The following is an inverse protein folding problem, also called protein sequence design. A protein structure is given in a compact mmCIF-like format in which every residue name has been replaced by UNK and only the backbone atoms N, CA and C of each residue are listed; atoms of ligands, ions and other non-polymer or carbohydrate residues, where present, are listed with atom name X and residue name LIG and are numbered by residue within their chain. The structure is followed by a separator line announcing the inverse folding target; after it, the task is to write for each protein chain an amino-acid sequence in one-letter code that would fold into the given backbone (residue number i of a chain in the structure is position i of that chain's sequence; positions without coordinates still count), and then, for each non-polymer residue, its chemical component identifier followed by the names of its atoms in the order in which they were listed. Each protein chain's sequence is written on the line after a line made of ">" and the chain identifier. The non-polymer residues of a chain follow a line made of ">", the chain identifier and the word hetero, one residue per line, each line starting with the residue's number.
data_IF_994348553721
#
_entry.id   IF_994348553721
#
_cell.length_a   1.000
_cell.length_b   1.000
_cell.length_c   1.000
_cell.angle_alpha   90.00
_cell.angle_beta   90.00
_cell.angle_gamma   90.00
#
_symmetry.space_group_name_H-M   'P 1'
#
loop_
_entity.id
_entity.type
_entity.pdbx_description
1 polymer ?
#
# COMPACT_ATOMS: atom_id res chain seq x y z
N UNK A 1 2.57 2.22 3.77
CA UNK A 1 2.59 2.21 5.90
C UNK A 1 4.08 1.58 5.28
N UNK A 2 4.30 2.37 6.53
CA UNK A 2 6.41 2.15 6.39
C UNK A 2 7.35 2.33 5.57
N UNK A 3 6.63 1.95 4.37
CA UNK A 3 7.62 1.26 3.74
C UNK A 3 7.68 0.35 2.75
N UNK A 4 6.42 -0.21 3.56
CA UNK A 4 6.77 -1.65 3.10
C UNK A 4 5.57 -2.01 1.31
N UNK A 5 4.90 -0.60 1.39
CA UNK A 5 4.33 -0.54 -0.21
C UNK A 5 5.54 -0.42 -1.48
N UNK A 6 6.83 0.28 -0.80
CA UNK A 6 7.66 0.32 -1.87
C UNK A 6 7.95 -1.14 -2.19
N UNK A 7 8.64 -1.86 -1.56
CA UNK A 7 8.63 -3.24 -1.72
C UNK A 7 8.19 -3.99 -2.29
N UNK A 8 6.73 -4.00 -2.40
CA UNK A 8 5.68 -4.44 -2.55
C UNK A 8 5.91 -4.09 -4.55
N UNK A 9 5.77 -2.94 -4.52
CA UNK A 9 5.80 -2.29 -6.21
C UNK A 9 6.95 -3.16 -6.70
N UNK A 10 8.05 -3.23 -5.91
CA UNK A 10 9.22 -4.20 -6.62
C UNK A 10 8.65 -5.44 -7.10
N UNK A 11 8.27 -6.17 -6.07
CA UNK A 11 7.56 -7.32 -6.20
C UNK A 11 6.70 -7.28 -7.74
N UNK A 12 5.62 -6.57 -8.18
CA UNK A 12 5.00 -6.24 -9.07
C UNK A 12 5.78 -6.27 -10.14
N UNK A 13 7.21 -5.07 -10.03
CA UNK A 13 7.43 -5.09 -11.43
C UNK A 13 8.17 -6.21 -11.50
N UNK A 14 8.54 -7.64 -10.61
CA UNK A 14 9.29 -8.85 -11.27
C UNK A 14 8.65 -9.70 -12.19
N UNK A 15 7.33 -9.45 -11.87
CA UNK A 15 6.33 -10.43 -12.78
C UNK A 15 6.93 -10.41 -14.41
N UNK A 16 6.38 -11.31 -15.40
CA UNK A 16 6.71 -11.36 -16.19
C UNK A 16 6.02 -10.63 -17.31
N UNK A 17 4.67 -10.21 -16.83
CA UNK A 17 3.44 -9.56 -17.87
C UNK A 17 4.34 -7.92 -17.63
N UNK A 18 5.01 -7.50 -16.27
CA UNK A 18 5.53 -6.52 -15.83
C UNK A 18 6.49 -6.13 -16.95
N UNK A 19 7.90 -6.94 -16.79
CA UNK A 19 8.81 -7.22 -17.85
C UNK A 19 8.58 -7.06 -19.00
N UNK A 20 7.88 -8.27 -19.43
CA UNK A 20 7.29 -8.03 -20.93
C UNK A 20 7.02 -6.14 -21.46
N UNK A 21 6.53 -5.60 -20.47
CA UNK A 21 6.03 -4.22 -20.36
C UNK A 21 6.59 -3.03 -20.43
N UNK A 22 8.17 -3.85 -20.04
CA UNK A 22 9.15 -2.61 -19.39
C UNK A 22 8.73 -2.05 -18.09
N UNK A 23 7.85 -2.56 -17.13
CA UNK A 23 7.64 -1.74 -16.18
C UNK A 23 8.37 -1.57 -14.76
N UNK A 24 8.64 -0.31 -14.11
CA UNK A 24 9.47 -0.12 -13.29
C UNK A 24 8.53 0.05 -12.46
N UNK A 25 9.30 -0.46 -10.72
CA UNK A 25 8.52 -0.29 -9.16
C UNK A 25 7.36 0.73 -9.61
N UNK A 26 8.10 2.19 -10.29
CA UNK A 26 7.12 3.36 -10.27
C UNK A 26 5.91 3.25 -10.58
N UNK A 27 5.90 2.89 -11.63
CA UNK A 27 4.16 2.63 -12.44
C UNK A 27 3.70 2.19 -11.99
N UNK A 28 3.92 1.65 -10.37
CA UNK A 28 2.83 1.44 -9.29
C UNK A 28 2.58 2.14 -8.28
N UNK A 29 2.95 3.44 -8.44
CA UNK A 29 3.49 4.20 -7.27
C UNK A 29 1.87 5.37 -7.48
N UNK A 30 1.37 5.56 -6.13
CA UNK A 30 0.01 6.16 -6.47
C UNK A 30 0.63 7.40 -6.05
N UNK A 31 1.61 7.61 -6.01
CA UNK A 31 2.05 9.68 -5.81
C UNK A 31 2.76 9.86 -7.27
N UNK A 32 3.04 8.71 -8.07
CA UNK A 32 3.95 10.32 -8.95
C UNK A 32 3.91 8.59 -10.42
N UNK A 33 3.17 7.22 -9.70
CA UNK A 33 3.06 6.84 -10.88
C UNK A 33 2.51 6.62 -12.23
N UNK A 34 2.69 6.21 -13.89
CA UNK A 34 1.97 6.40 -15.05
C UNK A 34 0.85 5.50 -15.06
N UNK A 35 0.62 4.49 -13.85
CA UNK A 35 -0.65 3.62 -13.93
C UNK A 35 -1.29 3.81 -12.99
N UNK A 36 -1.65 5.11 -11.96
CA UNK A 36 -2.26 5.87 -11.14
C UNK A 36 -3.93 6.71 -11.69
N UNK A 37 -4.86 6.37 -11.31
CA UNK A 37 -5.60 7.10 -11.37
C UNK A 37 -5.30 8.33 -12.29
N UNK A 38 -5.77 8.91 -13.01
CA UNK A 38 -5.13 10.48 -13.63
C UNK A 38 -6.39 11.43 -13.24
N UNK A 39 -7.70 10.95 -12.89
CA UNK A 39 -8.33 12.13 -12.04
C UNK A 39 -7.77 12.13 -11.26
N UNK A 40 -8.29 11.51 -9.78
CA UNK A 40 -7.52 11.88 -8.19
C UNK A 40 -6.29 11.80 -8.04
N UNK A 41 -5.50 11.86 -9.37
CA UNK A 41 -4.07 11.75 -9.40
C UNK A 41 -3.70 10.96 -8.32
N UNK A 42 -4.42 9.69 -7.91
CA UNK A 42 -4.03 8.11 -7.07
C UNK A 42 -4.09 8.75 -5.79
N UNK A 43 -5.15 9.43 -5.43
CA UNK A 43 -5.63 10.19 -4.19
C UNK A 43 -7.16 8.58 -3.67
N UNK A 44 -7.60 8.35 -4.45
CA UNK A 44 -8.32 7.42 -4.82
C UNK A 44 -10.44 8.36 -3.86
N UNK A 45 -9.18 9.47 -4.21
CA UNK A 45 -11.09 10.68 -4.10
C UNK A 45 -10.53 12.04 -3.93
N UNK A 46 -12.20 12.45 -4.20
CA UNK A 46 -12.08 13.77 -4.56
C UNK A 46 -12.02 15.34 -3.55
N UNK A 47 -11.44 15.96 -3.13
CA UNK A 47 -11.32 17.14 -1.87
C UNK A 47 -12.45 17.78 -2.37
N UNK A 48 -14.15 18.61 -2.05
CA UNK A 48 -14.87 19.34 -1.97
C UNK A 48 -14.42 20.23 -0.52
N UNK A 49 -13.88 21.44 -0.88
CA UNK A 49 -13.82 22.80 0.06
C UNK A 49 -15.19 23.46 0.37
N UNK A 50 -15.73 23.31 1.56
CA UNK A 50 -16.58 23.94 1.63
C UNK A 50 -16.21 25.00 2.55
N UNK A 51 -16.91 26.17 2.26
CA UNK A 51 -16.61 27.49 3.34
C UNK A 51 -16.74 28.09 4.25
N UNK A 52 -17.92 27.29 4.92
CA UNK A 52 -17.66 27.48 6.63
C UNK A 52 -18.05 25.85 6.87
N UNK A 53 -18.01 25.09 6.50
CA UNK A 53 -17.67 23.88 6.98
C UNK A 53 -16.32 22.32 6.91
N UNK A 54 -16.16 21.20 7.43
CA UNK A 54 -15.54 20.86 7.23
C UNK A 54 -14.99 20.42 5.90
N UNK A 55 -13.89 20.16 5.01
CA UNK A 55 -13.95 20.05 3.69
C UNK A 55 -14.74 18.13 3.59
N UNK A 56 -15.07 17.80 2.76
CA UNK A 56 -15.92 16.66 2.07
C UNK A 56 -14.91 16.22 1.30
N UNK A 57 -14.83 14.51 1.73
CA UNK A 57 -14.27 13.75 0.54
C UNK A 57 -15.01 12.72 0.00
N UNK A 58 -15.16 12.76 -1.13
CA UNK A 58 -15.90 12.23 -1.92
C UNK A 58 -14.90 10.65 -3.18
N UNK A 59 -15.21 10.12 -2.78
CA UNK A 59 -14.27 8.41 -3.56
C UNK A 59 -14.72 8.89 -5.40
N UNK A 60 -13.59 8.91 -6.14
CA UNK A 60 -13.62 9.14 -6.98
C UNK A 60 -14.26 8.28 -7.83
N UNK A 61 -14.70 9.02 -8.99
CA UNK A 61 -16.03 8.26 -9.76
C UNK A 61 -15.29 7.41 -10.80
N UNK A 62 -14.05 7.79 -11.61
CA UNK A 62 -13.12 7.34 -12.18
C UNK A 62 -12.94 5.58 -11.94
N UNK A 63 -12.17 5.74 -10.54
CA UNK A 63 -11.21 4.55 -10.25
C UNK A 63 -12.21 3.99 -9.14
N UNK A 64 -13.31 4.58 -8.59
CA UNK A 64 -14.20 3.87 -7.30
C UNK A 64 -13.07 3.74 -6.36
N UNK A 65 -12.24 4.52 -5.98
CA UNK A 65 -11.60 4.77 -4.77
C UNK A 65 -10.56 3.20 -4.69
N UNK A 66 -10.18 2.78 -5.61
CA UNK A 66 -8.85 1.90 -6.57
C UNK A 66 -7.23 2.52 -6.29
N UNK A 67 -7.65 3.82 -6.91
CA UNK A 67 -6.37 5.17 -7.14
C UNK A 67 -5.75 4.62 -8.25
N UNK A 68 -5.96 3.55 -9.09
CA UNK A 68 -5.27 3.33 -10.45
C UNK A 68 -6.18 2.56 -11.06
N UNK A 69 -5.37 2.75 -12.96
CA UNK A 69 -6.17 2.66 -13.72
C UNK A 69 -6.68 1.09 -13.88
N UNK A 70 -7.07 0.37 -14.51
CA UNK A 70 -7.79 -0.74 -15.10
C UNK A 70 -6.31 -1.20 -15.59
N UNK A 71 -5.57 -0.76 -16.31
CA UNK A 71 -4.56 -1.20 -17.18
C UNK A 71 -3.16 -1.71 -16.04
N UNK A 72 -3.42 -1.52 -14.59
CA UNK A 72 -2.61 -1.56 -13.57
C UNK A 72 -2.83 -2.64 -13.08
N UNK A 73 -4.21 -2.92 -13.24
CA UNK A 73 -4.90 -3.98 -11.77
C UNK A 73 -4.45 -5.13 -13.00
N UNK A 74 -3.94 -5.49 -14.19
CA UNK A 74 -3.97 -6.60 -15.15
C UNK A 74 -2.69 -7.09 -14.79
N UNK A 75 -1.44 -6.52 -13.88
CA UNK A 75 -0.42 -6.75 -13.14
C UNK A 75 -0.56 -7.86 -11.95
N UNK A 76 0.13 -8.85 -11.57
CA UNK A 76 -0.64 -9.66 -10.92
C UNK A 76 0.90 -10.54 -10.19
N UNK A 77 0.92 -10.34 -8.86
CA UNK A 77 1.90 -10.80 -8.08
C UNK A 77 1.15 -11.66 -7.39
N UNK A 78 1.49 -13.06 -7.91
CA UNK A 78 0.47 -14.45 -7.02
C UNK A 78 -0.84 -14.32 -7.25
N UNK A 79 -1.51 -13.64 -8.13
CA UNK A 79 -2.98 -13.61 -8.40
C UNK A 79 -3.08 -12.24 -7.78
N UNK A 80 -2.48 -11.25 -6.82
CA UNK A 80 -2.45 -10.14 -6.59
C UNK A 80 -2.48 -9.02 -7.42
N UNK A 81 -3.08 -8.10 -7.78
CA UNK A 81 -2.93 -6.85 -8.07
C UNK A 81 -2.22 -5.64 -6.90
N UNK A 82 -1.85 -4.48 -7.59
CA UNK A 82 -1.57 -3.62 -7.20
C UNK A 82 -2.73 -2.82 -5.82
N UNK A 83 -4.15 -3.20 -6.58
CA UNK A 83 -4.82 -2.43 -5.93
C UNK A 83 -5.53 -3.91 -4.52
N UNK A 84 -4.97 -5.09 -4.82
CA UNK A 84 -5.80 -6.10 -3.94
C UNK A 84 -4.42 -6.22 -2.38
N UNK A 85 -3.54 -5.40 -3.07
CA UNK A 85 -2.44 -5.19 -1.94
C UNK A 85 -2.83 -4.37 -1.01
N UNK A 86 -3.57 -2.90 -1.72
CA UNK A 86 -3.71 -1.95 -0.91
C UNK A 86 -5.05 -2.19 -0.01
N UNK A 87 -5.94 -2.91 -0.80
CA UNK A 87 -6.94 -3.56 0.17
C UNK A 87 -7.08 -4.46 1.26
N UNK A 88 -5.14 -5.18 0.97
CA UNK A 88 -5.14 -6.08 2.29
C UNK A 88 -4.52 -5.23 3.62
N UNK A 89 -5.08 -5.88 4.74
CA UNK A 89 -4.78 -5.35 6.65
C UNK A 89 -3.21 -5.66 6.40
N UNK A 90 -2.62 -5.23 7.28
CA UNK A 90 -1.28 -5.13 7.48
C UNK A 90 -1.13 -6.63 7.79
N UNK A 91 -1.85 -7.44 8.98
CA UNK A 91 -1.89 -8.87 9.16
C UNK A 91 -2.07 -9.42 8.23
N UNK A 92 -2.97 -9.25 7.08
CA UNK A 92 -3.50 -9.91 6.00
C UNK A 92 -1.79 -10.58 5.04
N UNK A 93 -1.90 -9.15 4.58
CA UNK A 93 -0.75 -9.01 4.03
C UNK A 93 0.72 -9.73 4.37
N UNK A 94 0.78 -9.94 5.68
CA UNK A 94 1.86 -10.72 6.05
C UNK A 94 1.86 -12.40 6.22
N UNK A 95 0.55 -12.33 6.43
CA UNK A 95 -0.01 -13.88 6.09
C UNK A 95 -0.10 -14.65 4.68
N UNK A 96 -0.53 -13.27 3.72
CA UNK A 96 -0.19 -14.05 2.08
C UNK A 96 1.13 -14.07 2.00
N UNK A 97 2.42 -13.11 2.31
CA UNK A 97 3.41 -13.07 1.77
C UNK A 97 4.45 -14.54 2.55
N UNK A 98 4.00 -15.00 3.68
CA UNK A 98 4.61 -15.92 4.51
C UNK A 98 3.82 -17.18 3.77
N UNK A 99 3.25 -17.41 3.05
CA UNK A 99 2.43 -18.17 2.58
C UNK A 99 3.07 -18.75 1.15
N UNK A 100 3.78 -17.56 0.52
CA UNK A 100 4.28 -18.11 -0.57
C UNK A 100 5.29 -18.95 -0.74
N UNK A 101 5.36 -19.80 -1.95
CA UNK A 101 6.61 -21.02 -2.22
C UNK A 101 7.64 -20.57 -3.24
N UNK A 102 8.65 -20.63 -3.54
CA UNK A 102 9.08 -21.33 -4.55
C UNK A 102 9.66 -20.04 -5.37
N UNK A 103 10.28 -18.86 -4.12
CA UNK A 103 10.81 -17.52 -4.48
C UNK A 103 12.37 -17.76 -4.50
N UNK A 104 12.24 -16.93 -5.53
CA UNK A 104 13.92 -16.57 -5.81
C UNK A 104 14.84 -15.64 -4.57
N UNK A 105 16.19 -15.66 -4.75
CA UNK A 105 16.40 -14.39 -3.39
C UNK A 105 16.51 -13.40 -3.55
N UNK A 106 16.06 -12.49 -4.55
CA UNK A 106 15.86 -11.53 -4.64
C UNK A 106 14.70 -11.46 -4.18
N UNK A 107 13.20 -12.21 -4.82
CA UNK A 107 11.65 -12.00 -3.95
C UNK A 107 12.24 -12.14 -2.23
N UNK A 108 12.85 -13.52 -1.86
CA UNK A 108 13.06 -13.69 -0.14
C UNK A 108 13.53 -12.06 0.62
N UNK A 109 14.43 -11.64 -0.37
CA UNK A 109 15.04 -10.32 0.29
C UNK A 109 13.54 -9.25 0.86
N UNK A 110 13.30 -9.12 -0.37
CA UNK A 110 11.45 -8.14 -0.64
C UNK A 110 10.72 -8.30 0.66
N UNK A 111 10.56 -9.99 0.74
CA UNK A 111 9.56 -10.58 1.27
C UNK A 111 9.93 -10.13 2.69
N UNK A 112 11.46 -9.92 2.91
CA UNK A 112 12.04 -10.27 4.48
C UNK A 112 11.65 -9.01 5.01
N UNK A 113 11.97 -7.48 3.74
CA UNK A 113 11.80 -5.97 4.24
C UNK A 113 10.69 -5.47 4.37
N UNK A 114 9.53 -6.31 3.79
CA UNK A 114 8.43 -5.95 3.61
C UNK A 114 7.69 -6.60 5.37
N UNK A 115 7.75 -7.40 5.79
CA UNK A 115 7.53 -8.01 7.03
C UNK A 115 8.39 -7.38 7.99
N UNK A 116 9.15 -6.93 7.98
CA UNK A 116 10.29 -5.92 8.59
C UNK A 116 9.62 -4.60 8.89
N UNK A 117 9.35 -3.97 7.84
CA UNK A 117 8.02 -2.74 7.57
C UNK A 117 6.74 -2.96 8.62
N UNK A 118 6.61 -4.13 8.43
CA UNK A 118 4.77 -4.23 8.26
C UNK A 118 4.93 -5.22 9.95
N UNK A 119 6.09 -5.62 10.61
CA UNK A 119 5.98 -6.14 12.05
C UNK A 119 5.35 -5.05 13.65
N UNK A 120 6.01 -3.99 13.32
CA UNK A 120 5.70 -2.63 14.54
C UNK A 120 4.14 -2.64 14.43
N UNK A 121 3.56 -2.66 12.68
CA UNK A 121 2.33 -2.36 13.15
C UNK A 121 1.50 -3.87 13.42
N UNK A 122 1.72 -4.58 13.43
CA UNK A 122 1.33 -5.71 14.16
C UNK A 122 1.12 -6.02 15.64
N UNK A 123 2.21 -5.64 16.01
CA UNK A 123 2.98 -5.57 17.32
C UNK A 123 2.03 -4.07 18.57
N UNK A 124 2.14 -3.24 17.15
CA UNK A 124 1.08 -2.04 18.24
C UNK A 124 -0.21 -2.38 18.55
N UNK A 125 -1.09 -3.40 17.82
CA UNK A 125 -2.29 -3.64 17.56
C UNK A 125 -2.77 -2.29 16.22
N UNK A 126 -2.17 -2.18 15.28
CA UNK A 126 -2.50 -2.00 14.24
C UNK A 126 -2.76 -2.49 12.95
N UNK A 127 -2.34 -3.86 13.53
CA UNK A 127 -2.31 -4.69 11.99
C UNK A 127 -3.77 -5.07 11.24
N UNK A 128 -4.42 -4.30 11.94
CA UNK A 128 -6.22 -3.86 10.97
C UNK A 128 -6.15 -2.90 10.16
N UNK A 129 -5.02 -1.99 10.56
CA UNK A 129 -5.00 -1.01 9.17
C UNK A 129 -4.91 -1.58 7.87
N UNK A 130 -5.08 -1.13 6.87
CA UNK A 130 -4.96 -1.70 5.50
C UNK A 130 -4.00 -1.27 4.95
N UNK A 131 -3.06 -1.50 4.00
CA UNK A 131 -1.91 -1.02 3.32
C UNK A 131 -1.88 0.44 2.69
N UNK A 132 -3.12 0.34 1.80
CA UNK A 132 -3.71 1.77 1.28
C UNK A 132 -4.15 3.07 1.80
N UNK A 133 -4.81 2.32 3.73
CA UNK A 133 -5.54 3.35 4.13
C UNK A 133 -5.09 4.69 4.12
N UNK A 134 -6.03 5.68 3.96
CA UNK A 134 -5.66 6.95 3.73
C UNK A 134 -5.54 7.87 4.91
N UNK A 135 -4.65 8.50 5.41
CA UNK A 135 -4.26 9.49 6.99
C UNK A 135 -4.79 10.21 7.52
N UNK A 136 -5.84 10.72 6.34
CA UNK A 136 -7.49 11.41 6.81
C UNK A 136 -8.18 10.52 7.62
N UNK A 137 -8.32 9.12 7.58
CA UNK A 137 -9.26 8.33 7.95
C UNK A 137 -8.77 8.08 9.20
N UNK A 138 -7.32 7.90 9.91
CA UNK A 138 -6.82 7.63 11.34
C UNK A 138 -7.64 8.45 11.99
N UNK A 139 -7.37 7.92 13.61
CA UNK A 139 -7.84 8.14 14.82
C UNK A 139 -6.43 9.25 14.82
N UNK A 140 -6.63 10.13 16.34
CA UNK A 140 -5.50 10.68 16.49
C UNK A 140 -4.35 9.61 16.97
N UNK A 141 -4.86 9.05 18.15
CA UNK A 141 -4.32 6.94 18.78
C UNK A 141 -3.36 6.97 17.48
N UNK A 142 -4.07 6.12 16.64
CA UNK A 142 -3.62 5.02 15.11
C UNK A 142 -2.87 6.22 14.61
N UNK A 143 -2.87 7.28 14.44
CA UNK A 143 -1.85 8.04 14.01
C UNK A 143 -0.56 8.71 14.62
N UNK A 144 -0.66 8.43 16.13
CA UNK A 144 0.19 8.71 17.14
C UNK A 144 1.54 7.58 17.17
N UNK A 145 0.68 6.44 17.34
CA UNK A 145 0.88 5.09 16.84
C UNK A 145 1.73 4.89 16.15
N UNK A 146 1.41 5.02 14.50
CA UNK A 146 2.07 4.95 13.68
C UNK A 146 3.51 5.95 13.41
N UNK A 147 3.28 6.94 13.88
CA UNK A 147 4.54 7.78 14.07
C UNK A 147 5.65 7.04 14.94
N UNK A 148 5.14 6.33 16.11
CA UNK A 148 6.00 5.75 16.96
C UNK A 148 6.50 4.66 16.05
N UNK A 149 5.78 3.94 15.12
CA UNK A 149 6.38 2.95 14.36
C UNK A 149 7.71 3.28 13.18
N UNK A 150 7.47 4.52 13.03
CA UNK A 150 8.61 4.74 12.35
C UNK A 150 10.27 5.18 13.08
N UNK A 151 10.12 4.95 14.07
CA UNK A 151 11.64 5.47 14.91
C UNK A 151 12.37 3.91 15.30
N UNK A 152 13.24 4.12 15.05
CA UNK A 152 14.08 2.96 14.74
C UNK A 152 14.63 2.98 16.21
N UNK A 153 14.39 1.33 17.09
CA UNK A 153 14.58 1.01 18.27
C UNK A 153 13.29 1.53 19.04
N UNK A 154 12.53 1.68 19.20
CA UNK A 154 11.51 1.98 19.88
C UNK A 154 10.90 0.79 20.06
N UNK A 155 10.28 0.65 21.46
CA UNK A 155 9.63 -0.74 21.96
C UNK A 155 8.73 -0.25 22.79
N UNK A 156 7.39 -0.80 22.33
CA UNK A 156 6.13 -0.05 23.42
C UNK A 156 6.12 -0.86 24.59
N UNK A 157 5.71 -0.38 25.23
CA UNK A 157 5.35 -1.14 26.86
C UNK A 157 4.23 -1.99 26.97
N UNK A 158 4.68 -3.48 27.46
CA UNK A 158 3.93 -4.30 27.54
C UNK A 158 2.74 -4.10 28.19
#
# INVERSE_FOLDING_TARGET
>A
LLGAFEHIRQLLSLTSSAKRDHLTPGYFSFNSGSGRCQRCSGNGFEKVEMQFLSDLYLTCPECNGTRFTKAAESYRYHQKSVVDFLRLTASEAMEFLEGIEGLTNKENLLLSKTRKALQPLVETGLGYLRLGQPLNTLSGGEAQRLKLCRLPNYRFPE
#
